data_IF_131252264734
#
_entry.id   IF_131252264734
#
_cell.length_a   1.000
_cell.length_b   1.000
_cell.length_c   1.000
_cell.angle_alpha   90.00
_cell.angle_beta   90.00
_cell.angle_gamma   90.00
#
_symmetry.space_group_name_H-M   'P 1'
#
loop_
_entity.id
_entity.type
_entity.pdbx_description
1 polymer ?
#
# COMPACT_ATOMS: atom_id res chain seq x y z
N UNK A 1 44.69 -2.29 -15.38
CA UNK A 1 44.83 -1.21 -14.58
C UNK A 1 43.55 -1.79 -13.40
N UNK A 2 43.21 -2.42 -12.81
CA UNK A 2 42.19 -2.78 -11.68
C UNK A 2 42.79 -2.14 -10.02
N UNK A 3 41.81 -0.86 -10.16
CA UNK A 3 41.87 -0.81 -8.31
C UNK A 3 40.53 -1.13 -7.41
N UNK A 4 40.99 -2.27 -6.96
CA UNK A 4 40.11 -2.46 -5.49
C UNK A 4 40.36 -1.66 -4.12
N UNK A 5 39.69 -1.01 -3.86
CA UNK A 5 39.30 -0.22 -2.69
C UNK A 5 38.96 -0.89 -1.95
N UNK A 6 39.41 -1.70 -0.47
CA UNK A 6 39.15 -2.52 0.88
C UNK A 6 39.16 -1.29 1.98
N UNK A 7 38.27 -0.70 2.29
CA UNK A 7 37.96 -0.35 3.53
C UNK A 7 38.36 -1.02 5.07
N UNK A 8 39.45 -0.55 5.63
CA UNK A 8 39.41 -1.04 6.91
C UNK A 8 38.65 -0.19 8.08
N UNK A 9 37.92 -0.78 8.98
CA UNK A 9 37.54 -0.34 9.74
C UNK A 9 38.30 -0.75 10.93
N UNK A 10 39.27 0.32 11.54
CA UNK A 10 40.32 -0.11 12.62
C UNK A 10 38.78 0.30 14.34
N UNK A 11 38.99 -0.61 15.53
CA UNK A 11 38.41 -0.49 16.27
C UNK A 11 39.17 -0.01 17.09
N UNK A 12 39.45 1.00 17.70
CA UNK A 12 40.52 1.38 19.23
C UNK A 12 39.68 2.07 20.02
N UNK A 13 39.93 0.91 21.19
CA UNK A 13 39.19 1.17 22.64
C UNK A 13 39.46 2.29 22.96
N UNK A 14 39.22 3.32 23.50
CA UNK A 14 39.57 3.80 25.42
C UNK A 14 38.39 4.92 25.96
N UNK A 15 38.96 4.89 27.10
CA UNK A 15 38.73 5.88 28.48
C UNK A 15 36.89 5.83 29.34
N UNK A 16 37.32 5.84 30.06
CA UNK A 16 35.87 5.33 31.19
C UNK A 16 35.75 7.09 32.00
N UNK A 17 34.47 7.57 32.09
CA UNK A 17 34.32 8.11 33.18
C UNK A 17 33.27 7.76 34.32
N UNK A 18 33.42 8.49 35.47
CA UNK A 18 33.22 8.81 36.50
C UNK A 18 31.22 8.25 36.79
N UNK A 19 31.14 7.21 37.71
CA UNK A 19 29.63 7.22 37.77
C UNK A 19 28.60 7.88 38.33
N UNK A 20 29.17 9.77 38.72
CA UNK A 20 28.03 10.36 39.17
C UNK A 20 27.18 11.24 38.03
N UNK A 21 27.63 11.22 36.92
CA UNK A 21 27.17 11.67 35.97
C UNK A 21 25.33 10.56 35.15
N UNK A 22 25.85 9.57 35.13
CA UNK A 22 25.06 8.67 35.02
C UNK A 22 23.46 8.28 34.82
N UNK A 23 23.38 9.01 36.30
CA UNK A 23 21.73 9.69 36.87
C UNK A 23 21.19 10.80 35.99
N UNK A 24 22.15 11.70 35.33
CA UNK A 24 21.55 12.69 34.67
C UNK A 24 20.96 12.72 33.39
N UNK A 25 21.26 11.50 32.88
CA UNK A 25 20.83 10.98 31.55
C UNK A 25 19.73 10.18 30.76
N UNK A 26 18.84 10.12 31.84
CA UNK A 26 17.67 9.32 32.03
C UNK A 26 16.79 9.60 31.76
N UNK A 27 15.19 9.21 30.74
CA UNK A 27 14.27 9.95 30.08
C UNK A 27 13.10 11.05 31.27
N UNK A 28 13.65 11.86 31.14
CA UNK A 28 12.48 12.61 32.50
C UNK A 28 11.19 11.85 32.51
N UNK A 29 10.70 11.36 31.24
CA UNK A 29 8.92 10.94 31.46
C UNK A 29 8.87 9.48 31.96
N UNK A 30 9.86 9.00 31.36
CA UNK A 30 9.60 7.26 31.54
C UNK A 30 10.99 6.71 32.90
N UNK A 31 12.02 7.47 32.93
CA UNK A 31 13.25 6.98 33.67
C UNK A 31 14.18 5.84 33.70
N UNK A 32 13.42 5.16 32.24
CA UNK A 32 14.22 3.45 31.96
C UNK A 32 15.00 3.59 30.89
N UNK A 33 15.08 4.53 30.00
CA UNK A 33 15.85 4.35 28.81
C UNK A 33 16.71 5.85 29.13
N UNK A 34 18.02 6.11 28.68
CA UNK A 34 18.64 7.23 28.19
C UNK A 34 18.18 8.52 26.95
N UNK A 35 18.55 9.16 27.61
CA UNK A 35 17.54 10.88 26.72
C UNK A 35 18.40 10.33 24.93
N UNK A 36 17.13 10.81 24.38
CA UNK A 36 17.81 10.78 22.79
C UNK A 36 18.65 11.51 22.48
N UNK A 37 19.68 11.50 21.33
CA UNK A 37 20.34 12.88 20.55
C UNK A 37 20.53 12.36 19.68
N UNK A 38 20.07 13.40 18.76
CA UNK A 38 19.52 13.61 17.11
C UNK A 38 20.63 14.74 16.86
N UNK A 39 21.39 14.58 16.08
CA UNK A 39 22.47 15.63 15.56
C UNK A 39 22.98 16.11 16.65
N UNK A 40 23.50 15.58 17.67
CA UNK A 40 24.14 16.02 18.95
C UNK A 40 22.96 17.45 19.59
N UNK A 41 22.19 17.49 19.51
CA UNK A 41 20.90 17.62 20.03
C UNK A 41 20.63 16.76 21.20
N UNK A 42 20.32 16.75 22.79
CA UNK A 42 20.33 15.91 23.63
C UNK A 42 18.57 16.40 23.69
N UNK A 43 17.83 15.36 23.68
CA UNK A 43 16.04 15.90 23.97
C UNK A 43 15.99 15.30 24.97
N UNK A 44 15.13 16.03 26.31
CA UNK A 44 14.52 15.59 27.72
C UNK A 44 13.67 14.02 27.91
N UNK A 45 13.76 13.48 26.45
CA UNK A 45 13.23 12.19 26.85
C UNK A 45 13.92 11.24 26.06
N UNK A 46 13.56 9.91 25.76
CA UNK A 46 14.22 8.74 24.65
C UNK A 46 13.05 8.57 23.63
N UNK A 47 12.26 8.99 23.32
CA UNK A 47 11.79 8.48 21.80
C UNK A 47 10.62 9.56 21.37
N UNK A 48 10.13 10.14 20.56
CA UNK A 48 8.77 10.59 20.48
C UNK A 48 7.44 10.49 21.37
N UNK A 49 7.38 8.93 21.65
CA UNK A 49 5.90 8.99 22.51
C UNK A 49 5.85 9.40 23.96
N UNK A 50 7.69 9.56 24.76
CA UNK A 50 7.60 10.06 25.94
C UNK A 50 7.57 11.72 25.72
N UNK A 51 7.97 12.32 24.15
CA UNK A 51 7.98 13.56 24.15
C UNK A 51 6.56 14.17 24.09
N UNK A 52 5.32 13.06 23.44
CA UNK A 52 4.20 13.24 23.62
C UNK A 52 3.24 13.64 24.64
N UNK A 53 3.96 12.99 25.83
CA UNK A 53 3.46 12.66 27.35
C UNK A 53 3.89 13.97 28.01
N UNK A 54 4.70 15.28 27.77
CA UNK A 54 4.87 16.04 28.59
C UNK A 54 3.99 17.61 27.91
N UNK A 55 3.50 17.43 26.83
CA UNK A 55 2.47 18.15 26.22
C UNK A 55 1.18 18.33 26.59
N UNK A 56 0.63 17.49 27.30
CA UNK A 56 -0.40 17.36 27.99
C UNK A 56 -0.28 17.93 29.42
N UNK A 57 -1.46 19.13 29.77
CA UNK A 57 -0.89 19.46 31.19
C UNK A 57 -1.08 18.85 32.09
N UNK A 58 -0.60 19.44 33.45
CA UNK A 58 -0.75 18.97 34.62
C UNK A 58 -2.34 19.32 35.60
N UNK A 59 -3.17 17.71 35.99
CA UNK A 59 -4.29 17.93 36.65
C UNK A 59 -5.09 16.51 37.66
N UNK A 60 -4.22 16.67 38.61
CA UNK A 60 -5.04 16.00 40.34
C UNK A 60 -5.73 14.77 40.06
N UNK A 61 -4.86 14.27 41.38
CA UNK A 61 -6.23 13.01 42.02
C UNK A 61 -7.25 13.50 42.57
N UNK A 62 -8.27 12.05 42.70
CA UNK A 62 -9.24 11.81 43.93
C UNK A 62 -10.34 10.82 43.54
N UNK A 63 -10.45 10.23 44.66
CA UNK A 63 -10.73 8.90 44.15
C UNK A 63 -12.92 8.75 44.46
N UNK A 64 -13.32 7.55 45.28
CA UNK A 64 -14.37 6.72 44.51
C UNK A 64 -15.63 7.03 44.85
N UNK A 65 -16.86 6.95 43.78
CA UNK A 65 -18.31 6.75 44.53
C UNK A 65 -19.09 5.96 43.44
N UNK A 66 -19.36 4.83 44.35
CA UNK A 66 -20.18 3.74 44.35
C UNK A 66 -21.95 4.12 43.67
N UNK A 67 -22.29 3.66 42.68
CA UNK A 67 -23.58 3.66 42.21
C UNK A 67 -23.57 3.13 40.96
N UNK A 68 -24.34 1.85 41.15
CA UNK A 68 -24.71 0.88 40.10
C UNK A 68 -26.26 1.32 39.05
N UNK A 69 -25.11 0.91 37.69
CA UNK A 69 -26.33 0.65 36.47
C UNK A 69 -25.55 0.32 35.43
N UNK A 70 -26.12 -1.06 35.08
CA UNK A 70 -25.38 -1.99 33.37
C UNK A 70 -25.71 -0.92 32.23
N UNK A 71 -24.36 -0.54 31.99
CA UNK A 71 -24.20 -0.22 30.38
C UNK A 71 -22.40 -0.70 30.33
N UNK A 72 -22.41 -1.79 29.49
CA UNK A 72 -20.79 -1.96 29.25
C UNK A 72 -20.29 -0.74 28.62
N UNK A 73 -19.25 -0.27 29.36
CA UNK A 73 -18.72 0.84 29.32
C UNK A 73 -16.94 0.28 29.29
N UNK A 74 -16.72 1.37 28.07
CA UNK A 74 -15.69 1.11 27.45
C UNK A 74 -14.48 1.60 28.45
N UNK A 75 -13.81 0.85 29.36
CA UNK A 75 -12.82 1.28 30.11
C UNK A 75 -11.35 0.30 31.30
N UNK A 76 -11.51 -0.58 30.44
CA UNK A 76 -10.17 -1.56 30.54
C UNK A 76 -9.42 -1.27 29.44
N UNK A 77 -8.44 -0.52 29.98
CA UNK A 77 -7.15 -0.26 28.83
C UNK A 77 -6.29 -1.28 28.75
N UNK A 78 -7.02 -2.47 28.90
CA UNK A 78 -6.33 -3.93 28.84
C UNK A 78 -6.49 -4.63 27.48
N UNK A 79 -5.44 -5.24 27.00
CA UNK A 79 -6.22 -6.35 25.55
C UNK A 79 -7.45 -6.99 25.81
N UNK A 80 -7.82 -6.72 24.30
CA UNK A 80 -9.20 -7.62 24.28
C UNK A 80 -8.68 -8.98 24.13
N UNK A 81 -7.37 -9.81 23.53
CA UNK A 81 -7.22 -10.82 23.32
C UNK A 81 -7.39 -11.88 24.79
N UNK A 82 -8.36 -12.71 24.58
CA UNK A 82 -8.62 -13.49 26.33
C UNK A 82 -7.36 -14.10 26.72
N UNK A 83 -6.68 -13.96 28.28
CA UNK A 83 -5.64 -13.99 28.31
C UNK A 83 -4.37 -13.09 28.33
N UNK A 84 -4.19 -12.37 27.89
CA UNK A 84 -3.57 -11.01 27.81
C UNK A 84 -4.03 -10.08 28.22
N UNK A 85 -2.86 -9.93 29.59
CA UNK A 85 -3.04 -8.38 30.63
C UNK A 85 -1.76 -7.34 30.16
N UNK A 86 -1.68 -7.10 29.17
CA UNK A 86 -1.13 -5.84 28.53
C UNK A 86 -2.09 -4.46 28.60
N UNK A 87 -1.41 -3.46 28.31
CA UNK A 87 -1.98 -2.35 27.99
C UNK A 87 -2.66 -2.13 26.67
N UNK A 88 -3.65 -2.05 26.06
CA UNK A 88 -4.54 -1.80 24.69
C UNK A 88 -3.86 -1.02 24.22
N UNK A 89 -3.21 -0.52 23.62
CA UNK A 89 -2.26 0.74 23.10
C UNK A 89 -2.73 0.87 20.94
N UNK A 90 -3.50 -0.17 20.32
CA UNK A 90 -3.74 -0.47 19.06
C UNK A 90 -5.02 -1.18 19.04
N UNK A 91 -6.11 -0.04 19.13
CA UNK A 91 -7.19 -0.65 18.79
C UNK A 91 -8.17 -1.44 19.54
N UNK A 92 -8.08 -1.43 20.94
CA UNK A 92 -8.17 -2.82 22.09
C UNK A 92 -7.09 -3.61 22.38
N UNK A 93 -6.42 -3.56 21.36
CA UNK A 93 -5.01 -4.39 21.75
C UNK A 93 -3.89 -3.91 21.61
N UNK A 94 -3.05 -4.85 22.66
CA UNK A 94 -1.48 -4.33 23.01
C UNK A 94 -0.46 -4.01 21.84
N UNK A 95 -0.76 -4.84 20.54
CA UNK A 95 -0.09 -4.98 19.23
C UNK A 95 -1.16 -5.43 18.13
N UNK A 96 -0.45 -5.49 17.16
CA UNK A 96 -1.53 -5.67 16.19
C UNK A 96 -1.65 -7.29 15.86
N UNK A 97 -0.26 -8.32 16.30
CA UNK A 97 -0.48 -9.70 15.94
C UNK A 97 -1.63 -10.31 16.92
N UNK A 98 -1.41 -10.03 18.22
CA UNK A 98 -2.79 -10.44 19.25
C UNK A 98 -3.89 -9.77 18.83
N UNK A 99 -3.99 -8.64 18.35
CA UNK A 99 -5.78 -8.21 17.42
C UNK A 99 -5.96 -9.15 16.14
N UNK A 100 -4.93 -9.80 15.68
CA UNK A 100 -4.84 -11.10 14.31
C UNK A 100 -5.60 -12.19 15.48
N UNK A 101 -4.68 -12.37 16.28
CA UNK A 101 -4.84 -13.80 16.92
C UNK A 101 -6.41 -14.09 17.32
N UNK A 102 -6.86 -12.89 18.09
CA UNK A 102 -8.25 -12.76 18.78
C UNK A 102 -9.29 -12.73 17.75
N UNK A 103 -8.86 -12.62 16.48
CA UNK A 103 -10.10 -12.69 15.32
C UNK A 103 -9.97 -14.35 15.04
N UNK A 104 -8.35 -14.67 14.70
CA UNK A 104 -8.48 -16.15 14.14
C UNK A 104 -9.00 -16.91 15.24
N UNK A 105 -8.99 -16.76 16.51
CA UNK A 105 -9.47 -17.83 17.75
C UNK A 105 -10.67 -17.68 17.63
N UNK A 106 -11.79 -16.42 17.14
CA UNK A 106 -13.24 -16.05 17.06
C UNK A 106 -13.74 -15.14 18.49
N UNK A 107 -12.88 -14.77 18.91
CA UNK A 107 -12.87 -14.08 20.33
C UNK A 107 -13.48 -12.85 20.00
N UNK A 108 -13.64 -12.41 18.64
CA UNK A 108 -14.01 -11.09 18.41
C UNK A 108 -14.55 -11.51 16.77
N UNK A 109 -15.60 -10.45 16.02
CA UNK A 109 -15.51 -10.29 14.92
C UNK A 109 -14.76 -10.20 13.82
N UNK A 110 -13.88 -10.42 12.60
CA UNK A 110 -13.18 -10.35 11.92
C UNK A 110 -13.95 -9.06 10.59
N UNK A 111 -12.91 -8.90 9.93
CA UNK A 111 -13.27 -7.34 8.64
C UNK A 111 -14.12 -8.66 7.55
N UNK A 112 -15.03 -8.17 7.27
CA UNK A 112 -16.01 -9.21 6.14
C UNK A 112 -14.76 -9.03 5.13
N UNK A 113 -14.01 -7.99 4.82
CA UNK A 113 -13.31 -8.40 3.49
C UNK A 113 -11.98 -8.96 3.15
N UNK A 114 -11.04 -8.63 4.88
CA UNK A 114 -9.80 -9.52 4.74
C UNK A 114 -9.67 -10.58 5.56
N UNK A 115 -10.71 -10.68 6.78
CA UNK A 115 -10.90 -12.04 7.65
C UNK A 115 -10.05 -12.13 8.67
N UNK A 116 -8.83 -10.76 8.61
CA UNK A 116 -7.61 -11.45 9.08
C UNK A 116 -7.47 -10.07 10.27
N UNK A 117 -8.31 -8.98 10.39
CA UNK A 117 -8.11 -8.06 11.14
C UNK A 117 -9.27 -7.53 11.77
N UNK A 118 -9.65 -7.28 12.94
CA UNK A 118 -10.79 -6.57 13.88
C UNK A 118 -11.65 -5.77 12.97
N UNK A 119 -13.07 -6.70 13.21
CA UNK A 119 -13.48 -5.24 13.19
C UNK A 119 -13.33 -3.49 13.55
N UNK A 120 -13.59 -2.61 12.39
CA UNK A 120 -13.39 -1.11 13.48
C UNK A 120 -14.76 -0.53 13.98
N UNK A 121 -14.21 -0.53 15.69
CA UNK A 121 -15.21 0.00 16.49
C UNK A 121 -16.02 1.71 16.31
N UNK A 122 -15.13 1.94 15.46
CA UNK A 122 -15.19 3.55 15.00
C UNK A 122 -15.48 3.94 13.60
N UNK A 123 -16.13 2.94 12.16
CA UNK A 123 -16.50 2.71 11.06
C UNK A 123 -17.74 3.47 11.54
N UNK A 124 -17.49 4.90 11.04
CA UNK A 124 -19.35 5.76 10.89
C UNK A 124 -19.78 4.63 9.74
N UNK A 125 -20.83 4.52 10.25
CA UNK A 125 -21.57 4.31 8.93
C UNK A 125 -22.15 5.28 7.95
N UNK A 126 -21.33 4.92 6.91
CA UNK A 126 -22.03 5.89 5.67
C UNK A 126 -22.65 6.03 5.58
N UNK A 127 -23.91 7.29 5.56
CA UNK A 127 -25.45 7.72 4.90
C UNK A 127 -25.25 7.17 3.97
N UNK A 128 -25.85 5.80 3.40
CA UNK A 128 -26.64 5.42 2.03
C UNK A 128 -25.41 3.97 1.56
N UNK A 129 -24.23 3.57 2.75
CA UNK A 129 -23.23 2.32 2.18
C UNK A 129 -23.93 1.07 3.03
N UNK A 130 -24.78 0.07 2.50
CA UNK A 130 -24.95 -0.88 3.33
C UNK A 130 -24.11 -1.63 3.44
N UNK A 131 -23.73 -2.44 4.62
CA UNK A 131 -23.03 -3.57 4.82
C UNK A 131 -21.66 -4.27 4.57
N UNK A 132 -20.86 -3.47 5.54
CA UNK A 132 -19.74 -4.52 5.68
C UNK A 132 -18.42 -3.90 6.94
N UNK A 133 -18.88 -4.59 7.64
CA UNK A 133 -18.11 -5.13 9.45
C UNK A 133 -16.68 -5.01 9.02
N UNK A 134 -16.01 -3.25 8.14
CA UNK A 134 -14.92 -3.88 7.77
C UNK A 134 -13.73 -3.35 8.83
N UNK A 135 -12.01 -3.53 8.77
CA UNK A 135 -11.48 -3.22 9.47
C UNK A 135 -11.19 -1.54 9.47
N UNK A 136 -10.12 -0.74 10.14
CA UNK A 136 -9.61 0.58 9.64
C UNK A 136 -8.84 0.45 8.15
N UNK A 137 -8.03 -0.71 8.34
CA UNK A 137 -7.68 -0.24 7.24
C UNK A 137 -8.18 -0.69 5.66
N UNK A 138 -9.77 -1.14 5.72
CA UNK A 138 -10.15 -2.11 4.88
C UNK A 138 -11.15 -0.49 4.47
N UNK A 139 -11.41 -0.17 5.66
CA UNK A 139 -12.41 1.03 5.92
C UNK A 139 -12.19 2.08 5.30
N UNK A 140 -10.69 2.56 5.45
CA UNK A 140 -9.73 3.85 4.51
C UNK A 140 -9.18 3.23 3.22
N UNK A 141 -9.13 1.85 2.81
CA UNK A 141 -9.02 1.61 1.38
C UNK A 141 -10.64 1.50 0.86
N UNK A 142 -11.54 1.60 1.29
CA UNK A 142 -13.28 1.66 0.70
C UNK A 142 -13.37 3.42 0.69
N UNK A 143 -13.03 4.28 1.64
CA UNK A 143 -13.59 5.53 1.54
C UNK A 143 -12.58 6.25 0.87
N UNK A 144 -10.86 6.12 0.15
CA UNK A 144 -10.81 6.78 -0.42
C UNK A 144 -9.29 6.56 -1.55
N UNK A 145 -9.33 5.17 -1.34
CA UNK A 145 -8.52 4.51 -2.33
C UNK A 145 -8.69 3.46 -3.44
N UNK A 146 -8.25 3.31 -4.45
CA UNK A 146 -8.84 2.17 -5.95
C UNK A 146 -8.84 1.32 -5.44
N UNK A 147 -10.18 0.79 -5.96
CA UNK A 147 -10.29 -0.61 -5.33
C UNK A 147 -10.48 -1.69 -6.74
N UNK A 148 -10.57 -3.01 -6.23
CA UNK A 148 -10.31 -4.14 -7.37
C UNK A 148 -11.89 -4.75 -7.24
N UNK A 149 -12.82 -4.82 -8.10
CA UNK A 149 -13.64 -5.48 -8.48
C UNK A 149 -13.53 -7.16 -9.61
N UNK A 150 -13.66 -8.09 -9.47
CA UNK A 150 -13.35 -9.44 -9.65
C UNK A 150 -14.51 -9.66 -11.00
N UNK A 151 -14.06 -9.33 -11.74
CA UNK A 151 -14.69 -9.88 -13.01
C UNK A 151 -15.04 -11.59 -13.44
N UNK A 152 -16.13 -12.21 -13.12
CA UNK A 152 -16.42 -13.64 -13.76
C UNK A 152 -16.46 -14.20 -15.06
N UNK A 153 -15.25 -14.89 -15.14
CA UNK A 153 -15.32 -15.28 -16.93
C UNK A 153 -16.23 -15.58 -18.15
N UNK A 154 -17.92 -15.40 -17.31
CA UNK A 154 -18.81 -14.85 -18.19
C UNK A 154 -19.06 -13.74 -18.42
N UNK A 155 -18.45 -12.79 -17.53
CA UNK A 155 -19.04 -11.27 -18.08
C UNK A 155 -18.63 -10.46 -18.90
N UNK A 156 -19.26 -9.65 -19.68
CA UNK A 156 -18.76 -9.19 -21.10
C UNK A 156 -17.39 -8.42 -21.31
N UNK A 157 -17.12 -7.74 -20.55
CA UNK A 157 -15.70 -7.09 -19.86
C UNK A 157 -15.07 -8.27 -19.75
N UNK A 158 -14.97 -9.29 -19.10
CA UNK A 158 -13.93 -10.32 -19.23
C UNK A 158 -13.72 -10.73 -20.64
N UNK A 159 -14.61 -11.46 -21.34
CA UNK A 159 -14.52 -11.71 -22.66
C UNK A 159 -13.51 -10.42 -23.72
N UNK A 160 -14.02 -9.33 -23.38
CA UNK A 160 -13.39 -8.18 -24.18
C UNK A 160 -12.15 -7.94 -23.88
N UNK A 161 -11.61 -7.53 -22.46
CA UNK A 161 -10.06 -7.75 -22.01
C UNK A 161 -9.55 -8.48 -22.24
N UNK A 162 -10.10 -9.77 -22.76
CA UNK A 162 -8.99 -11.23 -22.71
C UNK A 162 -9.11 -10.87 -24.13
N UNK A 163 -9.85 -11.13 -25.19
CA UNK A 163 -9.64 -10.98 -26.38
C UNK A 163 -8.52 -9.65 -26.92
N UNK A 164 -8.55 -8.47 -26.30
CA UNK A 164 -8.06 -7.22 -26.43
C UNK A 164 -6.48 -8.09 -25.54
N UNK A 165 -6.35 -8.38 -24.90
CA UNK A 165 -4.52 -8.60 -24.50
C UNK A 165 -4.61 -9.79 -25.58
N UNK A 166 -5.27 -10.70 -25.79
CA UNK A 166 -3.97 -12.05 -26.67
C UNK A 166 -4.57 -11.64 -28.09
N UNK A 167 -5.38 -11.00 -28.47
CA UNK A 167 -5.13 -10.09 -29.88
C UNK A 167 -4.11 -9.32 -30.11
N UNK A 168 -3.64 -8.61 -29.14
CA UNK A 168 -2.64 -7.65 -29.29
C UNK A 168 -1.21 -8.58 -28.95
N UNK A 169 -0.68 -9.25 -28.31
CA UNK A 169 -0.22 -10.47 -27.97
C UNK A 169 0.86 -10.69 -28.91
N UNK A 170 1.66 -9.85 -29.21
CA UNK A 170 2.51 -9.82 -31.21
C UNK A 170 3.78 -10.33 -30.62
N UNK A 171 4.39 -11.19 -29.99
CA UNK A 171 5.48 -11.81 -29.67
C UNK A 171 6.34 -12.82 -30.72
N UNK A 172 7.03 -12.26 -31.35
CA UNK A 172 7.86 -13.44 -32.00
C UNK A 172 8.71 -15.04 -31.52
N UNK A 173 7.78 -16.04 -31.63
CA UNK A 173 8.12 -17.46 -30.72
C UNK A 173 7.75 -17.65 -29.66
N UNK A 174 6.72 -16.71 -28.93
CA UNK A 174 6.54 -16.71 -27.75
C UNK A 174 4.98 -17.43 -27.71
N UNK A 175 4.69 -18.55 -26.84
CA UNK A 175 2.97 -18.85 -26.30
C UNK A 175 2.12 -18.07 -26.15
N UNK A 176 0.70 -18.05 -26.26
CA UNK A 176 -0.02 -17.26 -25.96
C UNK A 176 -0.65 -17.31 -24.72
N UNK A 177 -0.31 -16.31 -24.10
CA UNK A 177 -0.71 -16.20 -22.17
C UNK A 177 -1.69 -17.20 -21.89
N UNK A 178 -2.20 -17.59 -20.80
CA UNK A 178 -3.74 -18.41 -20.43
C UNK A 178 -3.69 -17.42 -18.82
N UNK A 179 -5.20 -16.18 -19.76
CA UNK A 179 -5.60 -15.62 -18.47
C UNK A 179 -6.79 -16.40 -17.37
N UNK A 180 -6.07 -15.91 -16.15
CA UNK A 180 -7.06 -16.95 -15.16
C UNK A 180 -8.09 -15.69 -14.70
N UNK A 181 -7.61 -14.91 -14.37
CA UNK A 181 -8.14 -13.75 -13.87
C UNK A 181 -8.45 -12.42 -14.50
N UNK A 182 -9.38 -11.19 -14.03
CA UNK A 182 -9.51 -10.17 -14.69
C UNK A 182 -10.27 -9.26 -13.37
N UNK A 183 -9.11 -8.09 -13.11
CA UNK A 183 -9.96 -7.38 -12.00
C UNK A 183 -10.10 -5.81 -12.69
N UNK A 184 -11.43 -5.27 -12.40
CA UNK A 184 -11.82 -4.19 -12.71
C UNK A 184 -11.36 -3.08 -11.74
N UNK A 185 -10.56 -2.18 -12.30
CA UNK A 185 -10.40 -1.15 -11.58
C UNK A 185 -11.05 -0.12 -11.03
N UNK A 186 -11.38 0.33 -10.04
CA UNK A 186 -12.25 1.05 -9.70
C UNK A 186 -11.43 2.31 -9.19
N UNK A 187 -11.52 3.19 -10.07
CA UNK A 187 -10.71 4.13 -10.06
C UNK A 187 -11.02 5.67 -8.87
N UNK A 188 -10.62 6.14 -7.98
CA UNK A 188 -10.89 7.29 -7.18
C UNK A 188 -11.70 8.60 -8.08
N UNK A 189 -12.70 9.03 -7.39
CA UNK A 189 -13.54 9.98 -8.51
C UNK A 189 -12.24 11.27 -8.91
N UNK A 190 -11.33 11.42 -7.43
CA UNK A 190 -10.55 12.78 -8.44
C UNK A 190 -9.69 12.50 -9.17
N UNK A 191 -9.35 11.26 -9.55
CA UNK A 191 -8.51 10.61 -10.58
C UNK A 191 -8.74 10.85 -11.84
N UNK A 192 -10.17 10.72 -11.85
CA UNK A 192 -11.09 10.54 -13.07
C UNK A 192 -11.79 11.80 -13.52
N UNK A 193 -11.65 13.00 -12.13
CA UNK A 193 -11.73 14.16 -12.77
C UNK A 193 -10.37 14.67 -13.51
N UNK A 194 -9.22 14.42 -12.88
CA UNK A 194 -7.97 14.87 -13.41
C UNK A 194 -7.71 14.93 -14.89
N UNK A 195 -7.90 13.26 -14.72
CA UNK A 195 -7.97 12.54 -16.31
C UNK A 195 -8.84 12.71 -17.62
N UNK A 196 -9.69 13.65 -17.04
CA UNK A 196 -11.25 14.04 -17.81
C UNK A 196 -10.72 15.59 -18.13
N UNK A 197 -9.71 16.19 -17.37
CA UNK A 197 -9.69 17.63 -17.19
C UNK A 197 -8.56 17.19 -18.29
N UNK A 198 -7.06 16.48 -18.40
CA UNK A 198 -5.88 16.13 -19.16
C UNK A 198 -6.64 16.31 -20.25
N UNK A 199 -7.94 15.04 -20.49
CA UNK A 199 -8.02 15.32 -21.90
C UNK A 199 -8.73 16.20 -23.10
N UNK A 200 -8.97 16.92 -22.14
CA UNK A 200 -9.36 18.27 -22.94
C UNK A 200 -8.65 19.08 -22.89
N UNK A 201 -7.38 19.82 -22.59
CA UNK A 201 -6.29 20.11 -23.11
C UNK A 201 -5.35 19.87 -24.14
N UNK A 202 -5.95 18.73 -24.82
CA UNK A 202 -5.33 17.90 -25.75
C UNK A 202 -6.16 17.91 -27.00
N UNK A 203 -5.85 18.63 -28.26
CA UNK A 203 -6.08 18.89 -29.51
C UNK A 203 -6.34 17.56 -30.02
N UNK A 204 -7.64 17.44 -30.58
CA UNK A 204 -8.14 16.07 -31.32
C UNK A 204 -7.42 14.39 -30.33
N UNK A 205 -8.10 14.66 -28.82
CA UNK A 205 -7.72 13.41 -27.88
C UNK A 205 -8.16 12.35 -28.73
N UNK A 206 -7.21 11.31 -28.09
CA UNK A 206 -7.77 9.63 -28.56
C UNK A 206 -7.82 8.79 -26.99
N UNK A 207 -8.26 7.76 -26.98
CA UNK A 207 -7.27 7.04 -26.23
C UNK A 207 -7.90 5.59 -26.53
N UNK A 208 -6.09 5.19 -26.15
CA UNK A 208 -5.72 3.39 -26.52
C UNK A 208 -5.32 2.90 -24.94
N UNK A 209 -5.94 1.40 -25.15
CA UNK A 209 -5.23 0.45 -24.65
C UNK A 209 -3.91 -0.14 -24.66
N UNK A 210 -3.06 0.57 -23.37
CA UNK A 210 -1.78 -0.12 -23.46
C UNK A 210 -1.51 -1.06 -22.01
N UNK A 211 -0.38 -1.19 -21.95
CA UNK A 211 0.14 -2.52 -21.13
C UNK A 211 1.47 -2.18 -20.04
N UNK A 212 0.82 -2.44 -19.06
CA UNK A 212 1.77 -1.89 -18.03
C UNK A 212 2.37 -3.61 -16.75
N UNK A 213 3.88 -3.86 -16.44
CA UNK A 213 4.11 -5.41 -15.70
C UNK A 213 5.11 -4.08 -15.18
N UNK A 214 5.55 -4.23 -13.94
CA UNK A 214 6.52 -4.01 -13.07
C UNK A 214 6.84 -5.49 -12.23
N UNK A 215 7.82 -5.14 -11.27
CA UNK A 215 7.90 -5.80 -10.17
C UNK A 215 6.64 -6.38 -9.01
N UNK A 216 6.37 -7.35 -8.73
CA UNK A 216 5.20 -7.92 -7.72
C UNK A 216 6.22 -8.57 -7.17
N UNK A 217 5.80 -8.16 -5.39
CA UNK A 217 6.10 -9.02 -4.33
C UNK A 217 5.46 -10.15 -3.84
N UNK A 218 3.81 -9.35 -3.82
CA UNK A 218 2.63 -10.17 -3.44
C UNK A 218 1.97 -11.15 -4.43
N UNK A 219 1.27 -12.07 -4.00
CA UNK A 219 0.47 -12.53 -4.78
C UNK A 219 -0.70 -12.30 -5.16
N UNK A 220 -0.46 -11.07 -5.68
CA UNK A 220 -2.15 -10.26 -6.09
C UNK A 220 -2.91 -11.42 -6.89
N UNK A 221 -4.24 -11.77 -6.44
CA UNK A 221 -5.65 -12.26 -6.99
C UNK A 221 -5.33 -13.99 -6.28
N UNK A 222 -4.64 -14.35 -5.20
CA UNK A 222 -4.65 -15.88 -4.93
C UNK A 222 -5.70 -15.47 -4.01
N UNK A 223 -5.25 -14.32 -2.91
CA UNK A 223 -5.98 -13.73 -1.43
C UNK A 223 -7.83 -13.01 -2.05
N UNK A 224 -7.92 -12.88 -3.22
CA UNK A 224 -8.33 -11.85 -3.45
C UNK A 224 -8.39 -10.56 -4.20
N UNK A 225 -9.40 -9.14 -4.08
CA UNK A 225 -9.18 -8.33 -5.00
C UNK A 225 -8.57 -7.54 -4.21
N UNK A 226 -7.09 -7.57 -3.26
CA UNK A 226 -6.57 -6.63 -2.25
C UNK A 226 -5.15 -6.11 -2.87
N UNK A 227 -4.93 -4.60 -2.91
CA UNK A 227 -3.53 -4.25 -3.29
C UNK A 227 -2.79 -4.53 -1.86
N UNK A 228 -1.52 -4.94 -1.96
CA UNK A 228 -0.63 -4.76 -0.60
C UNK A 228 -0.17 -3.60 -0.67
N UNK A 229 0.67 -2.91 0.66
CA UNK A 229 0.99 -1.85 1.19
C UNK A 229 2.27 -2.00 0.96
N UNK A 230 3.05 -3.04 0.59
CA UNK A 230 4.35 -2.94 0.31
C UNK A 230 5.22 -1.86 -0.52
N UNK A 231 6.03 -1.21 -0.76
CA UNK A 231 6.30 0.27 -1.18
C UNK A 231 7.09 -0.39 -2.58
N UNK A 232 7.32 -1.37 -2.18
CA UNK A 232 8.41 -2.54 -3.76
C UNK A 232 7.50 -3.07 -4.36
N UNK A 233 6.56 -3.02 -4.09
CA UNK A 233 5.11 -4.12 -4.94
C UNK A 233 4.83 -3.03 -5.93
N UNK A 234 5.48 -2.87 -7.22
CA UNK A 234 5.75 -2.07 -8.29
C UNK A 234 3.80 -1.73 -8.64
N UNK A 235 3.03 -3.04 -9.13
CA UNK A 235 1.69 -3.05 -9.37
C UNK A 235 0.94 -2.68 -8.73
N UNK A 236 1.42 -2.89 -7.29
CA UNK A 236 0.77 -2.61 -5.98
C UNK A 236 0.45 -0.70 -5.72
N UNK A 237 1.40 -0.20 -6.20
CA UNK A 237 2.11 0.95 -6.04
C UNK A 237 1.73 1.70 -6.88
N UNK A 238 1.61 1.53 -8.41
CA UNK A 238 1.08 1.67 -9.17
C UNK A 238 -0.66 2.24 -9.37
N UNK A 239 -1.32 0.99 -8.94
CA UNK A 239 -2.88 0.90 -8.86
C UNK A 239 -3.06 1.84 -8.00
N UNK A 240 -2.79 1.75 -6.46
CA UNK A 240 -2.80 2.36 -5.67
C UNK A 240 -2.95 3.91 -5.66
N UNK A 241 -1.56 4.58 -6.21
CA UNK A 241 -1.50 5.81 -6.37
C UNK A 241 -2.00 6.36 -7.56
N UNK A 242 -2.64 5.70 -8.81
CA UNK A 242 -3.02 5.97 -9.95
C UNK A 242 -2.00 6.94 -10.54
N UNK A 243 -0.69 6.03 -10.52
CA UNK A 243 0.76 5.79 -11.84
C UNK A 243 1.42 7.33 -10.69
N UNK A 244 1.22 7.88 -9.47
CA UNK A 244 1.62 8.87 -9.15
C UNK A 244 3.35 8.37 -8.68
N UNK A 245 2.99 6.91 -7.68
CA UNK A 245 4.39 6.06 -7.35
C UNK A 245 4.44 4.98 -7.99
N UNK A 246 5.75 4.37 -7.98
CA UNK A 246 5.82 3.65 -8.80
C UNK A 246 6.60 2.28 -7.68
N UNK A 247 7.29 1.21 -7.90
CA UNK A 247 8.10 0.71 -6.62
C UNK A 247 8.83 1.20 -6.11
N UNK A 248 9.35 1.09 -4.95
CA UNK A 248 9.92 2.09 -3.55
C UNK A 248 9.95 3.37 -3.79
N UNK A 249 8.48 3.59 -4.18
CA UNK A 249 8.12 5.35 -4.00
C UNK A 249 8.85 6.13 -5.05
N UNK A 250 9.55 5.44 -6.10
CA UNK A 250 9.55 6.22 -6.84
C UNK A 250 8.43 6.97 -7.59
N UNK A 251 8.82 8.03 -8.21
CA UNK A 251 8.07 9.15 -8.74
C UNK A 251 7.54 9.22 -10.43
N UNK A 252 8.27 8.35 -10.71
CA UNK A 252 8.74 7.93 -12.12
C UNK A 252 9.45 6.59 -12.18
N UNK A 253 9.31 5.99 -13.85
CA UNK A 253 10.56 5.53 -14.34
C UNK A 253 11.59 6.24 -15.32
N UNK A 254 12.85 5.40 -15.67
CA UNK A 254 13.27 5.92 -16.33
C UNK A 254 13.71 5.12 -17.32
N UNK A 255 13.41 5.85 -18.67
CA UNK A 255 13.50 5.28 -20.33
C UNK A 255 14.10 6.30 -21.18
N UNK A 256 14.27 5.47 -22.09
CA UNK A 256 14.52 6.26 -23.47
C UNK A 256 13.92 7.92 -23.82
N UNK A 257 13.13 7.91 -23.10
CA UNK A 257 12.81 9.26 -23.57
C UNK A 257 12.40 9.99 -22.21
N UNK A 258 13.40 9.86 -21.43
CA UNK A 258 13.76 10.30 -20.06
C UNK A 258 12.72 10.29 -19.15
N UNK A 259 12.08 10.87 -17.91
CA UNK A 259 11.43 10.51 -16.54
C UNK A 259 10.22 10.59 -17.10
N UNK A 260 9.32 9.39 -16.68
CA UNK A 260 8.09 9.58 -17.04
C UNK A 260 7.34 8.11 -16.69
N UNK A 261 6.42 7.84 -17.35
CA UNK A 261 5.35 6.54 -17.44
C UNK A 261 5.84 5.56 -18.85
N UNK A 262 5.56 4.33 -18.59
CA UNK A 262 6.09 3.83 -19.97
C UNK A 262 5.09 2.55 -19.83
N UNK A 263 4.23 2.53 -20.93
CA UNK A 263 3.24 1.29 -21.23
C UNK A 263 3.77 0.80 -22.77
N UNK A 264 2.89 -0.22 -22.89
CA UNK A 264 3.45 -0.68 -24.18
C UNK A 264 1.76 -1.16 -24.94
N UNK A 265 1.77 -1.26 -25.85
CA UNK A 265 0.82 -1.38 -27.01
C UNK A 265 0.49 -2.81 -26.99
N UNK A 266 1.52 -3.65 -27.36
CA UNK A 266 1.65 -5.25 -27.20
C UNK A 266 1.89 -5.49 -25.53
N UNK A 267 1.27 -6.34 -24.74
CA UNK A 267 1.36 -7.03 -23.76
C UNK A 267 2.22 -7.46 -23.63
N UNK A 268 3.15 -8.21 -24.61
CA UNK A 268 4.08 -9.40 -24.78
C UNK A 268 4.90 -8.55 -24.84
N UNK A 269 5.26 -7.21 -25.10
CA UNK A 269 6.45 -6.22 -24.78
C UNK A 269 6.13 -6.26 -22.96
N UNK A 270 5.13 -5.47 -22.28
CA UNK A 270 4.90 -5.15 -21.15
C UNK A 270 5.57 -6.42 -19.79
N UNK A 271 5.34 -7.79 -20.49
CA UNK A 271 5.54 -9.06 -20.00
C UNK A 271 6.88 -9.25 -19.55
N UNK A 272 7.70 -8.96 -20.20
CA UNK A 272 9.13 -8.49 -20.34
C UNK A 272 9.67 -7.86 -18.97
N UNK A 273 9.13 -6.60 -18.91
CA UNK A 273 9.23 -5.87 -17.73
C UNK A 273 8.16 -6.49 -16.03
N UNK A 274 6.83 -7.79 -16.52
CA UNK A 274 6.36 -8.49 -15.33
C UNK A 274 7.43 -9.51 -14.97
N UNK A 275 8.44 -9.05 -13.44
CA UNK A 275 8.87 -9.97 -12.44
C UNK A 275 8.08 -9.79 -11.20
N UNK A 276 8.81 -11.14 -10.64
CA UNK A 276 7.69 -11.62 -9.55
C UNK A 276 8.74 -12.36 -8.48
N UNK A 277 8.90 -11.85 -7.66
CA UNK A 277 9.56 -12.68 -6.40
C UNK A 277 8.68 -13.62 -5.22
N UNK A 278 7.79 -13.99 -5.83
CA UNK A 278 7.23 -15.04 -5.19
C UNK A 278 7.12 -16.52 -5.82
N UNK A 279 6.76 -17.33 -5.14
CA UNK A 279 6.91 -18.82 -5.81
C UNK A 279 5.56 -18.88 -6.77
N UNK A 280 4.76 -18.04 -7.33
CA UNK A 280 3.05 -18.26 -7.85
C UNK A 280 3.84 -18.30 -9.11
N UNK A 281 3.32 -19.34 -10.02
CA UNK A 281 3.14 -19.80 -11.20
C UNK A 281 2.18 -18.36 -12.14
N UNK A 282 2.16 -17.39 -11.64
CA UNK A 282 1.30 -16.12 -12.02
C UNK A 282 2.43 -15.01 -12.06
N UNK A 283 1.85 -14.15 -12.93
CA UNK A 283 2.40 -13.33 -13.26
C UNK A 283 0.67 -11.87 -13.63
N UNK A 284 1.21 -10.42 -13.39
CA UNK A 284 0.17 -9.61 -13.19
C UNK A 284 0.54 -8.80 -13.85
N UNK A 285 -0.44 -8.04 -14.53
CA UNK A 285 -0.25 -6.35 -15.46
C UNK A 285 -1.33 -5.96 -15.22
N UNK A 286 -1.11 -4.86 -16.05
CA UNK A 286 -1.91 -3.35 -16.01
C UNK A 286 -2.76 -2.94 -17.26
N UNK A 287 -3.85 -3.28 -17.98
CA UNK A 287 -4.46 -3.00 -19.21
C UNK A 287 -4.90 -1.42 -18.63
N UNK A 288 -4.06 -0.27 -19.30
CA UNK A 288 -4.61 0.71 -18.66
C UNK A 288 -5.25 1.76 -20.24
N UNK A 289 -5.92 3.00 -19.36
CA UNK A 289 -6.46 3.53 -20.65
C UNK A 289 -5.83 5.21 -20.64
N UNK A 290 -4.80 5.40 -21.79
CA UNK A 290 -4.39 5.95 -22.07
C UNK A 290 -4.69 6.99 -22.93
N UNK A 291 -4.38 8.36 -22.41
CA UNK A 291 -4.71 9.51 -23.46
C UNK A 291 -4.29 9.96 -24.34
N UNK A 292 -4.25 10.14 -25.30
CA UNK A 292 -2.59 10.97 -26.16
C UNK A 292 -3.31 11.71 -27.24
N UNK A 293 -2.30 12.70 -27.74
CA UNK A 293 -3.35 13.33 -29.23
C UNK A 293 -3.31 12.29 -29.92
N UNK A 294 -4.03 12.89 -31.24
CA UNK A 294 -4.05 12.32 -32.23
C UNK A 294 -2.87 12.36 -33.14
N UNK A 295 -2.18 13.50 -32.94
CA UNK A 295 -0.87 13.46 -33.93
C UNK A 295 0.12 12.97 -33.42
N UNK A 296 0.23 12.14 -32.04
CA UNK A 296 0.95 11.06 -31.69
C UNK A 296 1.25 10.08 -32.27
N UNK A 297 2.62 9.45 -32.77
CA UNK A 297 2.68 7.96 -33.78
C UNK A 297 3.03 7.14 -31.99
N UNK A 298 1.92 6.13 -31.93
CA UNK A 298 1.96 5.21 -31.23
C UNK A 298 2.71 4.07 -31.76
N UNK A 299 3.94 3.45 -31.77
CA UNK A 299 4.32 2.03 -32.01
C UNK A 299 3.97 1.17 -31.51
N UNK A 300 3.70 0.06 -32.38
CA UNK A 300 2.97 -1.28 -31.94
C UNK A 300 4.99 -1.72 -31.52
N UNK A 301 5.83 -1.76 -31.43
CA UNK A 301 6.97 -2.91 -31.21
C UNK A 301 7.41 -1.90 -30.31
N UNK A 302 6.99 -0.84 -29.62
CA UNK A 302 7.43 -0.07 -28.67
C UNK A 302 6.81 0.88 -27.25
N UNK A 303 7.61 1.55 -26.30
CA UNK A 303 7.12 2.30 -25.36
C UNK A 303 5.89 3.52 -25.39
N UNK A 304 4.30 3.09 -25.53
CA UNK A 304 4.20 4.55 -25.26
C UNK A 304 4.44 5.69 -23.39
N UNK A 305 4.77 6.42 -24.08
CA UNK A 305 5.50 7.48 -23.22
C UNK A 305 4.52 8.47 -22.70
N UNK A 306 4.07 8.64 -21.10
CA UNK A 306 3.36 9.94 -20.70
C UNK A 306 3.78 10.90 -19.47
N UNK A 307 4.54 11.59 -19.70
CA UNK A 307 4.43 12.82 -18.79
C UNK A 307 3.84 12.75 -17.38
N UNK A 308 2.80 12.58 -17.21
CA UNK A 308 1.70 12.99 -16.56
C UNK A 308 0.71 11.97 -16.25
N UNK A 309 0.60 11.46 -15.01
CA UNK A 309 -0.45 10.67 -14.14
C UNK A 309 -1.91 11.00 -14.34
N UNK A 310 -1.68 12.30 -15.27
CA UNK A 310 -3.29 12.85 -15.32
C UNK A 310 -3.79 12.16 -16.23
N UNK A 311 -2.49 11.33 -17.59
CA UNK A 311 -2.66 10.89 -18.94
C UNK A 311 -3.45 9.49 -18.68
N UNK A 312 -2.87 8.92 -17.86
CA UNK A 312 -3.20 7.52 -18.06
C UNK A 312 -4.21 7.15 -16.44
N UNK A 313 -5.15 5.86 -16.63
CA UNK A 313 -5.71 5.45 -15.91
C UNK A 313 -5.23 3.80 -15.78
N UNK A 314 -5.55 3.10 -14.88
CA UNK A 314 -5.09 2.11 -14.49
C UNK A 314 -6.91 1.47 -15.01
N UNK A 315 -6.98 0.66 -15.86
CA UNK A 315 -8.76 -0.05 -16.14
C UNK A 315 -8.93 -0.87 -15.34
N UNK A 316 -8.25 -1.66 -15.78
CA UNK A 316 -7.75 -3.57 -15.44
C UNK A 316 -6.56 -3.91 -14.93
N UNK A 317 -6.46 -4.91 -13.92
CA UNK A 317 -5.52 -5.85 -13.53
C UNK A 317 -5.76 -7.15 -14.08
N UNK A 318 -4.62 -7.89 -15.09
CA UNK A 318 -4.65 -8.76 -15.61
C UNK A 318 -3.89 -10.13 -15.35
N UNK A 319 -4.29 -10.97 -14.40
CA UNK A 319 -3.69 -12.06 -13.69
C UNK A 319 -3.76 -13.52 -14.63
N UNK A 320 -2.13 -14.15 -15.04
CA UNK A 320 -2.05 -14.80 -16.34
C UNK A 320 -0.86 -15.81 -15.85
N UNK A 321 -0.72 -16.47 -16.67
CA UNK A 321 0.14 -17.40 -16.92
C UNK A 321 1.11 -18.08 -18.27
N UNK A 322 2.16 -18.10 -18.69
CA UNK A 322 2.34 -18.24 -19.67
C UNK A 322 3.28 -20.02 -20.19
#
# INVERSE_FOLDING_TARGET
MAAIVRNVVNWSAQQGHSSSQIQRDMCEVCGKKPKFVERGHKHPYCSRTCAGKTSGGIGKASSPTTTTHLTVNTASNTCLLTGCNYDAVFQGFCDPVHAMEAVKLGQIDGCDKCHDQPVSTNARPSRGSSTGKLCAGCDRALRGGTQLKELGSRDSKFREVRKQLIGNWNTRNEGLPTVDKIYQVLVPRDQLSRYASYRKTLTNSREIRTYHASLMLCDLGTKGPCLCERKGCGICSVVRSSFKTFAFEEEYEQGRFGQGIYTFVNPGLADKEATTSTTSPYRVMIACDVVVSAEQEVPDDDSVFVASSDAINSAYIVMYSM
#
